data_IF_484132832810
#
_entry.id   IF_484132832810
#
_cell.length_a   1.000
_cell.length_b   1.000
_cell.length_c   1.000
_cell.angle_alpha   90.00
_cell.angle_beta   90.00
_cell.angle_gamma   90.00
#
_symmetry.space_group_name_H-M   'P 1'
#
loop_
_entity.id
_entity.type
_entity.pdbx_description
1 polymer ?
#
# COMPACT_ATOMS: atom_id res chain seq x y z
N UNK A 1 -13.07 6.31 6.36
CA UNK A 1 -13.75 5.22 6.19
C UNK A 1 -12.77 4.30 5.53
N UNK A 2 -11.86 3.61 6.45
CA UNK A 2 -11.22 1.63 6.00
C UNK A 2 -11.89 0.99 5.75
N UNK A 3 -12.10 1.04 4.54
CA UNK A 3 -13.30 -0.24 4.28
C UNK A 3 -12.71 -1.77 4.10
N UNK A 4 -11.65 -2.05 3.95
CA UNK A 4 -10.79 -3.20 3.99
C UNK A 4 -9.43 -2.61 4.75
N UNK A 5 -8.66 -3.81 5.49
CA UNK A 5 -7.52 -3.71 6.35
C UNK A 5 -6.84 -4.83 5.65
N UNK A 6 -5.66 -4.73 5.01
CA UNK A 6 -4.56 -5.71 5.10
C UNK A 6 -3.33 -6.07 5.62
N UNK A 7 -2.58 -7.11 5.25
CA UNK A 7 -1.81 -7.29 6.30
C UNK A 7 -0.70 -8.02 5.19
N UNK A 8 0.35 -7.27 4.71
CA UNK A 8 1.01 -7.76 3.84
C UNK A 8 2.13 -8.55 4.82
N UNK A 9 2.70 -9.61 4.10
CA UNK A 9 4.16 -9.98 4.45
C UNK A 9 5.50 -8.66 4.04
N UNK A 10 6.31 -9.00 4.46
CA UNK A 10 7.34 -8.58 3.46
C UNK A 10 7.64 -8.33 2.41
N UNK A 11 7.63 -9.68 1.44
CA UNK A 11 7.97 -10.44 0.22
C UNK A 11 6.83 -9.22 -0.41
N UNK A 12 5.89 -9.81 0.05
CA UNK A 12 4.28 -8.66 -0.40
C UNK A 12 4.84 -7.53 -1.12
N UNK A 13 4.81 -6.57 0.86
CA UNK A 13 4.81 -5.64 0.11
C UNK A 13 6.14 -4.46 -0.54
N UNK A 14 7.46 -5.51 -0.28
CA UNK A 14 8.20 -4.97 -1.38
C UNK A 14 8.36 -4.87 -3.05
N UNK A 15 7.67 -6.01 -3.27
CA UNK A 15 6.63 -6.68 -4.80
C UNK A 15 5.86 -4.92 -5.13
N UNK A 16 4.76 -5.02 -4.48
CA UNK A 16 3.80 -3.90 -4.10
C UNK A 16 4.77 -2.37 -4.89
N UNK A 17 5.66 -2.18 -3.62
CA UNK A 17 6.52 -0.83 -3.72
C UNK A 17 7.46 -1.29 -4.85
N UNK A 18 8.34 -1.82 -5.60
CA UNK A 18 8.37 -1.91 -6.92
C UNK A 18 7.73 -1.43 -7.89
N UNK A 19 6.29 -2.41 -8.00
CA UNK A 19 5.12 -1.91 -8.67
C UNK A 19 5.10 -0.49 -8.95
N UNK A 20 4.92 -0.03 -8.21
CA UNK A 20 4.38 1.64 -7.57
C UNK A 20 5.45 2.50 -8.16
N UNK A 21 6.53 2.22 -7.52
CA UNK A 21 7.73 3.33 -7.88
C UNK A 21 8.74 3.06 -9.25
N UNK A 22 8.60 1.74 -10.10
CA UNK A 22 9.47 1.51 -11.05
C UNK A 22 8.61 0.82 -12.46
N UNK A 23 9.51 0.70 -13.21
CA UNK A 23 8.92 0.13 -14.43
C UNK A 23 8.08 0.86 -15.39
N UNK A 24 7.36 -0.25 -16.02
CA UNK A 24 6.07 -0.23 -17.02
C UNK A 24 5.19 -1.04 -16.91
N UNK A 25 4.10 -0.34 -16.27
CA UNK A 25 2.66 -1.14 -15.96
C UNK A 25 1.95 -0.61 -16.33
N UNK A 26 0.71 -1.32 -16.49
CA UNK A 26 -0.63 -1.02 -16.78
C UNK A 26 -1.14 -0.32 -15.48
N UNK A 27 -1.79 1.30 -15.60
CA UNK A 27 -2.47 2.34 -15.06
C UNK A 27 -3.07 1.50 -13.72
N UNK A 28 -3.85 0.25 -14.34
CA UNK A 28 -4.90 -0.54 -12.96
C UNK A 28 -4.10 -1.23 -11.93
N UNK A 29 -2.65 -1.72 -12.85
CA UNK A 29 -2.15 -2.50 -11.68
C UNK A 29 -0.62 -1.52 -10.09
N UNK A 30 -0.67 -0.28 -11.24
CA UNK A 30 -0.29 0.77 -10.02
C UNK A 30 -1.08 1.53 -9.06
N UNK A 31 -2.53 1.39 -9.60
CA UNK A 31 -3.73 2.15 -8.98
C UNK A 31 -3.70 0.87 -7.67
N UNK A 32 -3.95 -0.51 -7.94
CA UNK A 32 -4.36 -1.43 -7.21
C UNK A 32 -2.86 -1.51 -6.00
N UNK A 33 -2.01 -1.78 -6.63
CA UNK A 33 -0.67 -1.75 -5.24
C UNK A 33 -0.54 -0.31 -4.38
N UNK A 34 -1.08 0.71 -5.17
CA UNK A 34 -0.99 1.67 -4.11
C UNK A 34 -2.43 1.42 -2.90
N UNK A 35 -3.14 1.25 -3.63
CA UNK A 35 -4.58 0.68 -2.81
C UNK A 35 -4.14 -0.05 -1.18
N UNK A 36 -3.58 -1.05 -2.20
CA UNK A 36 -2.88 -1.94 -1.20
C UNK A 36 -1.81 -2.00 0.00
N UNK A 37 -0.88 -0.66 -0.56
CA UNK A 37 0.16 -0.53 0.45
C UNK A 37 -1.06 0.88 1.23
N UNK A 38 -2.01 1.28 0.69
CA UNK A 38 -2.19 2.25 1.55
C UNK A 38 -3.27 1.79 3.00
N UNK A 39 -3.61 0.40 2.05
CA UNK A 39 -4.61 -0.69 3.27
C UNK A 39 -4.29 -1.03 4.15
N UNK A 40 -2.37 -1.21 3.95
CA UNK A 40 -1.90 -2.02 4.79
C UNK A 40 -1.26 -1.51 6.42
N UNK A 41 -2.11 -2.44 7.42
CA UNK A 41 -1.73 -2.30 8.77
C UNK A 41 -0.68 -3.15 9.65
N UNK A 42 0.28 -4.01 8.45
CA UNK A 42 1.20 -4.98 8.97
C UNK A 42 1.99 -4.34 9.76
N UNK A 43 2.80 -5.35 10.43
CA UNK A 43 4.26 -4.73 10.98
C UNK A 43 5.31 -4.10 10.14
N UNK A 44 4.80 -4.21 8.79
CA UNK A 44 6.06 -3.58 7.69
C UNK A 44 5.90 -2.69 7.06
N UNK A 45 4.86 -2.01 7.61
CA UNK A 45 4.13 -0.60 7.40
C UNK A 45 4.96 0.81 8.35
N UNK A 46 5.83 0.81 7.75
CA UNK A 46 6.91 1.99 8.19
C UNK A 46 6.43 3.68 8.44
N UNK A 47 5.47 3.79 7.67
CA UNK A 47 4.81 4.95 7.30
C UNK A 47 3.32 5.16 7.59
N UNK A 48 2.89 4.54 8.78
CA UNK A 48 1.09 4.39 9.06
C UNK A 48 0.70 5.78 8.80
N UNK A 49 0.18 5.78 7.65
CA UNK A 49 -0.97 7.26 7.05
C UNK A 49 -1.61 6.64 8.09
N UNK A 50 -1.41 7.92 9.41
CA UNK A 50 -2.60 8.59 10.11
C UNK A 50 -3.30 9.36 9.37
N UNK A 51 -4.29 8.93 9.00
CA UNK A 51 -5.31 9.04 8.26
C UNK A 51 -6.52 9.55 9.17
N UNK A 52 -5.92 10.09 10.29
CA UNK A 52 -6.59 11.01 11.60
C UNK A 52 -7.16 11.75 10.54
N UNK A 53 -8.34 12.71 10.76
CA UNK A 53 -9.32 14.21 10.59
C UNK A 53 -8.02 14.62 11.01
N UNK A 54 -7.40 15.96 10.18
CA UNK A 54 -6.71 17.21 10.81
C UNK A 54 -7.58 17.76 11.54
N UNK A 55 -7.75 18.30 12.74
CA UNK A 55 -8.71 18.47 13.11
C UNK A 55 -8.56 19.99 13.13
#
# INVERSE_FOLDING_TARGET
MKKFTVTLTKDERDELERIASKGKHKSQKVINALILLGCDEGRHQEKRSTNEEIS
#
